data_IF_792599827453
#
_entry.id   IF_792599827453
#
_cell.length_a   1.000
_cell.length_b   1.000
_cell.length_c   1.000
_cell.angle_alpha   90.00
_cell.angle_beta   90.00
_cell.angle_gamma   90.00
#
_symmetry.space_group_name_H-M   'P 1'
#
loop_
_entity.id
_entity.type
_entity.pdbx_description
1 polymer ?
#
# COMPACT_ATOMS: atom_id res chain seq x y z
N UNK A 1 -25.71 -0.41 -4.25
CA UNK A 1 -24.49 -1.32 -2.93
C UNK A 1 -23.37 -1.64 -3.47
N UNK A 2 -23.62 -2.83 -4.51
CA UNK A 2 -22.21 -3.44 -5.16
C UNK A 2 -21.39 -1.80 -5.95
N UNK A 3 -22.06 -1.19 -6.75
CA UNK A 3 -21.34 0.15 -7.57
C UNK A 3 -20.49 0.80 -6.77
N UNK A 4 -20.76 1.15 -5.47
CA UNK A 4 -20.43 1.64 -4.47
C UNK A 4 -18.65 1.53 -3.86
N UNK A 5 -18.90 0.16 -3.84
CA UNK A 5 -17.67 -0.89 -3.43
C UNK A 5 -16.79 -0.65 -4.56
N UNK A 6 -16.67 -0.82 -5.57
CA UNK A 6 -16.52 -0.77 -6.86
C UNK A 6 -15.46 0.75 -7.14
N UNK A 7 -16.62 1.76 -6.71
CA UNK A 7 -15.49 3.04 -6.97
C UNK A 7 -14.73 2.54 -5.43
N UNK A 8 -14.95 2.26 -4.39
CA UNK A 8 -13.55 2.90 -3.81
C UNK A 8 -12.23 1.51 -3.63
N UNK A 9 -12.74 0.51 -4.65
CA UNK A 9 -11.68 -0.31 -5.29
C UNK A 9 -11.16 0.36 -6.43
N UNK A 10 -11.19 0.89 -7.04
CA UNK A 10 -10.80 2.57 -7.86
C UNK A 10 -9.73 3.35 -7.52
N UNK A 11 -10.45 3.69 -5.83
CA UNK A 11 -9.21 4.70 -5.56
C UNK A 11 -8.06 3.75 -4.80
N UNK A 12 -8.52 2.56 -3.86
CA UNK A 12 -7.52 1.62 -3.81
C UNK A 12 -6.16 1.11 -4.95
N UNK A 13 -6.89 1.19 -5.93
CA UNK A 13 -5.96 0.92 -7.30
C UNK A 13 -5.12 1.98 -7.25
N UNK A 14 -5.80 3.36 -7.24
CA UNK A 14 -4.86 4.13 -7.45
C UNK A 14 -3.88 4.93 -7.17
N UNK A 15 -4.26 4.46 -5.23
CA UNK A 15 -3.04 4.15 -4.25
C UNK A 15 -2.13 3.72 -4.28
N UNK A 16 -1.87 2.14 -4.64
CA UNK A 16 -1.47 1.35 -4.90
C UNK A 16 -0.63 1.44 -5.80
N UNK A 17 -0.62 2.32 -7.58
CA UNK A 17 0.00 2.29 -8.45
C UNK A 17 0.85 3.29 -7.47
N UNK A 18 0.19 4.76 -7.25
CA UNK A 18 1.34 5.57 -6.58
C UNK A 18 2.37 5.34 -5.55
N UNK A 19 1.64 4.18 -4.65
CA UNK A 19 2.68 3.81 -3.52
C UNK A 19 4.13 2.92 -4.63
N UNK A 20 3.83 2.05 -5.45
CA UNK A 20 4.66 0.34 -5.35
C UNK A 20 5.61 1.01 -6.93
N UNK A 21 4.87 1.82 -8.23
CA UNK A 21 4.98 2.49 -9.05
C UNK A 21 6.84 3.24 -9.17
N UNK A 22 6.95 4.19 -7.48
CA UNK A 22 7.87 4.89 -7.62
C UNK A 22 9.77 4.07 -7.40
N UNK A 23 9.16 2.76 -7.17
CA UNK A 23 9.96 1.58 -6.93
C UNK A 23 10.69 1.03 -7.81
N UNK A 24 9.33 0.91 -9.13
CA UNK A 24 10.40 0.10 -10.31
C UNK A 24 10.64 1.13 -11.39
N UNK A 25 10.58 2.32 -10.77
CA UNK A 25 11.25 3.62 -11.98
C UNK A 25 11.99 4.31 -11.21
N UNK A 26 12.31 3.89 -10.16
CA UNK A 26 13.21 5.18 -9.24
C UNK A 26 14.62 5.20 -10.12
N UNK A 27 15.02 4.39 -11.32
CA UNK A 27 16.19 4.73 -11.74
C UNK A 27 15.98 6.00 -12.67
N UNK A 28 15.34 5.66 -13.53
CA UNK A 28 14.26 6.65 -14.12
C UNK A 28 14.09 8.25 -13.66
N UNK A 29 13.58 8.63 -12.36
CA UNK A 29 13.29 9.24 -11.72
C UNK A 29 14.86 9.73 -11.32
N UNK A 30 15.23 9.25 -10.51
CA UNK A 30 16.70 9.66 -10.47
C UNK A 30 17.41 10.31 -11.76
N UNK A 31 17.54 9.62 -12.33
CA UNK A 31 18.36 10.22 -13.70
C UNK A 31 17.42 11.28 -14.37
N UNK A 32 16.07 11.40 -13.86
CA UNK A 32 14.99 12.94 -14.88
C UNK A 32 14.93 14.37 -13.89
N UNK A 33 16.14 13.78 -12.76
CA UNK A 33 16.23 15.01 -11.37
C UNK A 33 17.98 15.07 -11.19
N UNK A 34 18.70 14.43 -12.20
CA UNK A 34 20.00 14.30 -11.96
C UNK A 34 20.62 14.03 -10.46
N UNK A 35 19.68 13.44 -9.73
CA UNK A 35 20.28 13.24 -8.26
C UNK A 35 20.81 11.15 -8.75
N UNK A 36 21.41 11.12 -6.93
CA UNK A 36 21.38 9.94 -7.12
C UNK A 36 20.58 8.49 -6.72
N UNK A 37 20.71 7.48 -7.20
CA UNK A 37 19.97 6.51 -6.34
C UNK A 37 19.27 6.83 -5.19
N UNK A 38 20.33 7.06 -4.02
CA UNK A 38 19.88 6.90 -3.02
C UNK A 38 19.12 8.69 -2.24
N UNK A 39 19.64 9.21 -2.99
CA UNK A 39 18.61 10.55 -3.43
C UNK A 39 17.13 10.37 -3.62
N UNK A 40 17.25 9.88 -4.89
CA UNK A 40 15.44 9.82 -5.32
C UNK A 40 14.87 8.41 -4.22
N UNK A 41 15.50 7.64 -3.18
CA UNK A 41 15.24 6.82 -2.11
C UNK A 41 14.34 7.72 -1.44
N UNK A 42 14.69 9.11 -0.97
CA UNK A 42 14.17 10.08 -0.51
C UNK A 42 12.68 10.39 -0.67
N UNK A 43 12.49 10.33 -1.66
CA UNK A 43 11.16 9.98 -2.73
C UNK A 43 9.76 9.03 -1.95
N UNK A 44 10.61 7.85 -1.92
CA UNK A 44 9.75 7.03 -1.29
C UNK A 44 9.26 6.98 -0.03
N UNK A 45 10.64 7.48 1.03
CA UNK A 45 10.66 8.05 2.24
C UNK A 45 9.33 9.01 2.40
N UNK A 46 9.47 10.59 1.82
CA UNK A 46 8.43 10.97 1.97
C UNK A 46 7.22 10.89 1.65
N UNK A 47 6.59 10.29 0.54
CA UNK A 47 5.47 9.42 0.50
C UNK A 47 5.07 8.31 1.55
N UNK A 48 6.20 7.76 2.32
CA UNK A 48 5.78 6.92 3.75
C UNK A 48 5.70 7.83 4.77
N UNK A 49 6.22 8.45 5.07
CA UNK A 49 6.20 9.90 5.86
C UNK A 49 4.61 10.77 5.75
N UNK A 50 4.50 10.86 5.00
CA UNK A 50 3.34 11.58 4.26
C UNK A 50 1.73 10.43 4.74
N UNK A 51 1.94 9.37 4.58
CA UNK A 51 0.95 8.11 4.75
C UNK A 51 0.98 7.79 5.89
N UNK A 52 1.94 8.37 7.26
CA UNK A 52 2.15 8.12 8.89
C UNK A 52 1.49 9.65 9.24
N UNK A 53 1.66 10.74 8.35
CA UNK A 53 0.89 11.91 9.40
C UNK A 53 -0.18 12.03 8.82
N UNK A 54 -0.97 11.82 7.36
CA UNK A 54 -2.16 12.37 7.08
C UNK A 54 -3.58 11.41 7.74
N UNK A 55 -3.49 10.09 8.32
CA UNK A 55 -4.09 9.24 8.83
C UNK A 55 -4.39 9.82 10.00
N UNK A 56 -3.89 10.73 11.11
CA UNK A 56 -3.92 11.41 12.26
C UNK A 56 -4.48 12.84 11.84
N UNK A 57 -4.34 13.42 10.60
CA UNK A 57 -4.66 14.68 10.07
C UNK A 57 -5.85 14.51 9.91
N UNK A 58 -6.39 13.54 9.29
CA UNK A 58 -7.28 13.29 8.69
C UNK A 58 -8.82 12.96 9.98
N UNK A 59 -8.23 12.13 10.64
CA UNK A 59 -8.96 12.26 12.37
C UNK A 59 -9.49 13.52 12.59
N UNK A 60 -8.47 14.53 12.97
CA UNK A 60 -8.28 15.93 13.80
C UNK A 60 -9.28 16.99 12.65
N UNK A 61 -9.04 16.78 11.54
CA UNK A 61 -9.50 17.69 10.17
C UNK A 61 -10.79 17.43 10.10
N UNK A 62 -10.93 16.58 9.85
CA UNK A 62 -12.56 16.07 8.62
C UNK A 62 -13.49 15.40 9.61
N UNK A 63 -12.98 15.28 11.30
CA UNK A 63 -13.75 14.35 12.19
C UNK A 63 -15.59 14.22 12.00
N UNK A 64 -15.83 16.08 11.90
CA UNK A 64 -16.79 16.07 11.46
C UNK A 64 -17.96 16.41 10.08
N UNK A 65 -16.92 15.70 9.13
CA UNK A 65 -16.84 15.95 7.84
C UNK A 65 -17.84 14.55 7.29
N UNK A 66 -18.81 14.82 6.64
CA UNK A 66 -19.88 13.30 6.08
C UNK A 66 -18.66 12.48 5.00
N UNK A 67 -18.44 10.90 5.38
CA UNK A 67 -17.39 10.28 5.27
C UNK A 67 -16.90 10.22 3.67
N UNK A 68 -18.15 10.48 2.41
CA UNK A 68 -18.15 10.61 1.06
C UNK A 68 -17.80 11.93 0.86
N UNK A 69 -17.84 13.38 1.62
CA UNK A 69 -16.90 14.02 1.35
C UNK A 69 -15.17 14.57 1.91
N UNK A 70 -14.92 13.38 2.70
CA UNK A 70 -13.75 12.92 3.32
C UNK A 70 -13.09 12.36 2.05
N UNK A 71 -13.55 11.29 1.34
CA UNK A 71 -12.82 10.84 0.22
C UNK A 71 -12.68 11.34 -0.71
N UNK A 72 -13.45 11.76 -0.86
CA UNK A 72 -13.91 13.25 -2.31
C UNK A 72 -12.36 13.61 -2.12
N UNK A 73 -12.18 14.61 -0.88
CA UNK A 73 -11.34 15.11 -0.71
C UNK A 73 -10.02 14.58 -0.72
N UNK A 74 -9.48 13.37 -0.20
CA UNK A 74 -8.73 12.48 0.03
C UNK A 74 -8.22 12.23 -1.54
N UNK A 75 -8.98 11.56 -2.13
CA UNK A 75 -8.66 11.56 -3.40
C UNK A 75 -8.74 13.07 -4.21
N UNK A 76 -8.94 14.49 -4.24
CA UNK A 76 -8.62 15.21 -4.62
C UNK A 76 -7.22 15.81 -3.88
N UNK A 77 -6.43 15.11 -3.13
CA UNK A 77 -5.39 15.50 -2.31
C UNK A 77 -4.55 14.38 -2.83
N UNK A 78 -5.20 13.09 -3.45
CA UNK A 78 -4.16 12.55 -4.52
C UNK A 78 -3.99 12.77 -5.76
N UNK A 79 -5.18 13.21 -6.33
CA UNK A 79 -4.57 14.04 -7.60
C UNK A 79 -3.42 15.00 -7.67
N UNK A 80 -3.56 15.88 -6.39
CA UNK A 80 -2.70 17.58 -6.63
C UNK A 80 -1.84 16.89 -6.34
N UNK A 81 -1.26 15.99 -5.33
CA UNK A 81 0.27 15.25 -4.94
C UNK A 81 0.58 15.01 -6.29
N UNK A 82 0.33 13.77 -7.26
CA UNK A 82 0.31 13.32 -8.60
C UNK A 82 0.74 13.87 -9.46
N UNK A 83 -0.15 15.31 -9.54
CA UNK A 83 0.15 16.40 -11.03
C UNK A 83 1.29 16.86 -10.35
N UNK A 84 1.40 17.32 -8.77
CA UNK A 84 2.69 18.33 -8.82
C UNK A 84 3.99 17.74 -8.71
N UNK A 85 3.69 15.64 -8.67
CA UNK A 85 5.15 15.26 -8.77
C UNK A 85 5.30 15.25 -10.61
N UNK A 86 4.69 14.83 -11.38
CA UNK A 86 4.44 15.01 -12.63
C UNK A 86 5.13 15.92 -13.21
N UNK A 87 4.57 17.58 -12.83
CA UNK A 87 4.99 18.92 -13.02
C UNK A 87 6.13 19.27 -12.12
N UNK A 88 7.23 18.18 -11.55
CA UNK A 88 7.77 18.72 -10.54
C UNK A 88 9.25 19.11 -11.06
N UNK A 89 9.66 20.14 -11.22
CA UNK A 89 10.67 20.82 -12.10
C UNK A 89 12.61 20.50 -11.15
N UNK A 90 12.54 20.32 -9.87
CA UNK A 90 13.42 19.96 -8.95
C UNK A 90 13.16 18.73 -7.94
N UNK A 91 14.13 18.83 -7.57
CA UNK A 91 14.51 17.26 -6.22
C UNK A 91 13.30 17.40 -5.37
N UNK A 92 13.22 19.21 -4.93
CA UNK A 92 12.80 19.43 -3.58
C UNK A 92 11.59 19.20 -3.72
N UNK A 93 10.65 20.49 -4.48
CA UNK A 93 9.58 19.90 -5.46
C UNK A 93 9.01 18.37 -5.13
N UNK A 94 9.92 17.58 -6.05
CA UNK A 94 9.66 15.75 -6.19
C UNK A 94 9.24 15.38 -4.63
N UNK A 95 9.97 16.06 -3.88
CA UNK A 95 10.18 15.17 -2.25
C UNK A 95 8.53 15.85 -1.81
N UNK A 96 8.14 17.71 -1.95
CA UNK A 96 6.72 17.81 -1.07
C UNK A 96 5.50 17.14 -2.29
N UNK A 97 5.59 17.50 -3.35
CA UNK A 97 4.66 16.72 -4.06
C UNK A 97 4.62 14.96 -3.99
N UNK A 98 5.66 13.86 -3.39
CA UNK A 98 5.28 12.51 -3.01
C UNK A 98 4.96 13.20 -1.47
N UNK A 99 5.42 13.81 -0.53
CA UNK A 99 4.96 14.26 0.79
C UNK A 99 3.34 14.04 0.46
N UNK A 100 3.08 15.02 -0.38
CA UNK A 100 1.13 15.29 -0.44
C UNK A 100 0.42 14.18 -1.13
N UNK A 101 1.36 13.52 -1.93
CA UNK A 101 0.45 12.25 -2.56
C UNK A 101 0.31 11.40 -1.57
N UNK A 102 1.24 10.51 -0.50
CA UNK A 102 1.54 10.12 0.28
C UNK A 102 0.35 10.53 1.68
N UNK A 103 -0.32 11.69 1.59
CA UNK A 103 -1.26 11.72 2.99
C UNK A 103 -2.69 11.12 3.09
N UNK A 104 -2.90 10.61 1.41
CA UNK A 104 -4.69 10.08 1.77
C UNK A 104 -4.59 8.59 1.98
N UNK A 105 -3.22 8.19 1.97
CA UNK A 105 -2.98 6.62 1.48
C UNK A 105 -3.66 5.91 2.60
N UNK A 106 -3.04 6.08 3.55
CA UNK A 106 -3.48 5.68 4.99
C UNK A 106 -5.10 5.87 5.46
N UNK A 107 -5.31 7.51 5.34
CA UNK A 107 -6.36 7.80 5.67
C UNK A 107 -8.26 7.36 4.67
N UNK A 108 -7.70 7.37 3.78
CA UNK A 108 -8.35 6.00 2.95
C UNK A 108 -8.67 5.21 3.23
N UNK A 109 -7.36 4.13 3.19
CA UNK A 109 -8.17 2.98 3.76
C UNK A 109 -9.09 2.60 4.91
N UNK A 110 -8.68 3.42 6.03
CA UNK A 110 -9.74 3.89 7.22
C UNK A 110 -10.38 4.23 7.33
N UNK A 111 -10.78 4.93 6.38
CA UNK A 111 -12.57 5.25 6.03
C UNK A 111 -12.94 5.31 4.95
N UNK A 112 -12.42 3.91 3.80
CA UNK A 112 -12.81 3.45 2.78
C UNK A 112 -13.58 2.25 4.12
N UNK A 113 -12.75 1.68 4.55
CA UNK A 113 -13.53 0.19 5.28
C UNK A 113 -14.30 0.76 6.22
N UNK A 114 -14.49 1.70 6.69
CA UNK A 114 -16.09 2.08 6.73
C UNK A 114 -17.16 2.18 6.24
N UNK A 115 -17.17 2.74 5.01
CA UNK A 115 -17.82 2.93 3.95
C UNK A 115 -18.22 1.84 3.62
N UNK A 116 -16.90 0.92 3.14
CA UNK A 116 -17.12 -0.10 2.52
C UNK A 116 -18.43 -1.31 3.77
N UNK A 117 -18.38 -1.34 5.38
CA UNK A 117 -18.91 -1.86 5.90
C UNK A 117 -20.18 -1.16 6.11
N UNK A 118 -20.59 -0.70 5.74
CA UNK A 118 -21.62 0.37 5.91
C UNK A 118 -22.64 0.16 4.68
N UNK A 119 -22.01 -0.17 3.11
CA UNK A 119 -22.17 -0.40 2.11
C UNK A 119 -22.41 -2.15 1.95
N UNK A 120 -21.90 -2.61 2.68
CA UNK A 120 -22.27 -4.27 2.83
C UNK A 120 -23.57 -4.45 3.14
N UNK A 121 -23.63 -5.82 2.72
CA UNK A 121 -25.21 -6.40 3.23
C UNK A 121 -24.58 -6.64 4.74
N UNK A 122 -26.08 -7.30 5.42
CA UNK A 122 -25.93 -7.94 7.15
C UNK A 122 -25.11 -9.26 6.97
N UNK A 123 -24.08 -8.62 7.84
CA UNK A 123 -23.23 -9.57 7.93
C UNK A 123 -21.95 -10.41 6.39
N UNK A 124 -21.66 -9.23 5.86
CA UNK A 124 -21.31 -9.45 4.63
C UNK A 124 -20.00 -8.44 4.22
N UNK A 125 -19.73 -7.52 5.97
CA UNK A 125 -18.89 -6.42 5.50
C UNK A 125 -17.27 -6.88 5.52
N UNK A 126 -16.90 -8.16 5.80
CA UNK A 126 -15.59 -8.35 5.91
C UNK A 126 -14.95 -8.34 4.21
N UNK A 127 -16.35 -9.42 3.67
CA UNK A 127 -16.04 -9.29 1.75
C UNK A 127 -16.13 -8.22 1.78
N UNK A 128 -17.00 -6.94 1.71
CA UNK A 128 -16.77 -5.81 1.30
C UNK A 128 -15.83 -4.75 1.47
N UNK A 129 -14.86 -5.27 2.42
CA UNK A 129 -13.39 -4.10 2.94
C UNK A 129 -12.75 -4.79 1.62
N UNK A 130 -12.87 -6.50 1.51
CA UNK A 130 -11.69 -7.08 1.10
C UNK A 130 -12.06 -6.69 -0.34
N UNK A 131 -13.61 -6.31 -0.81
CA UNK A 131 -13.81 -5.79 -2.50
C UNK A 131 -12.96 -4.61 -2.62
N UNK A 132 -12.87 -4.19 -1.47
CA UNK A 132 -12.26 -2.30 -1.45
C UNK A 132 -10.55 -3.04 -1.74
N UNK A 133 -10.15 -3.20 -1.14
CA UNK A 133 -8.68 -3.91 -1.19
C UNK A 133 -7.91 -4.04 -2.34
N UNK A 134 -9.02 -5.38 -2.66
CA UNK A 134 -8.75 -6.01 -4.27
C UNK A 134 -8.42 -5.04 -5.32
N UNK A 135 -8.77 -3.83 -5.11
CA UNK A 135 -8.07 -2.50 -6.15
C UNK A 135 -6.46 -2.64 -6.00
N UNK A 136 -5.92 -2.62 -4.82
CA UNK A 136 -4.57 -2.55 -4.57
C UNK A 136 -3.21 -3.43 -4.79
N UNK A 137 -4.39 -5.22 -4.54
CA UNK A 137 -3.74 -6.15 -5.37
C UNK A 137 -4.39 -6.24 -6.92
N UNK A 138 -4.52 -5.68 -7.84
CA UNK A 138 -4.92 -5.40 -9.10
C UNK A 138 -3.90 -4.42 -9.44
N UNK A 139 -3.60 -3.63 -8.76
CA UNK A 139 -2.74 -2.45 -9.43
C UNK A 139 -1.14 -2.91 -8.87
N UNK A 140 -0.51 -3.68 -8.13
CA UNK A 140 0.39 -4.52 -8.03
C UNK A 140 0.72 -5.00 -8.99
N UNK A 141 -0.29 -6.28 -9.55
CA UNK A 141 -0.30 -7.26 -10.37
C UNK A 141 -0.34 -6.54 -12.02
N UNK A 142 -1.23 -5.43 -12.28
CA UNK A 142 -1.40 -4.85 -13.98
C UNK A 142 -0.46 -3.40 -13.94
N UNK A 143 -0.77 -2.84 -12.80
CA UNK A 143 -0.74 -1.46 -12.70
C UNK A 143 0.96 -1.23 -12.66
N UNK A 144 1.62 -1.90 -11.62
CA UNK A 144 3.01 -1.50 -11.51
C UNK A 144 3.49 -1.78 -12.90
N UNK A 145 3.49 -3.04 -13.52
CA UNK A 145 4.16 -3.48 -14.54
C UNK A 145 4.02 -2.46 -15.78
N UNK A 146 2.69 -2.04 -15.90
CA UNK A 146 1.92 -1.20 -16.83
C UNK A 146 3.14 0.14 -16.31
N UNK A 147 2.92 0.52 -15.37
CA UNK A 147 3.10 2.01 -15.06
C UNK A 147 4.91 1.54 -15.23
N UNK A 148 5.66 0.77 -14.87
CA UNK A 148 6.83 0.67 -15.50
C UNK A 148 7.55 0.59 -16.58
N UNK A 149 6.42 -0.02 -17.27
CA UNK A 149 7.02 -0.02 -19.16
C UNK A 149 6.84 1.03 -19.27
N UNK A 150 5.74 2.37 -19.06
CA UNK A 150 5.50 3.34 -19.38
C UNK A 150 6.45 4.48 -18.95
N UNK A 151 6.58 4.06 -17.74
CA UNK A 151 8.01 5.56 -17.07
C UNK A 151 9.04 4.96 -17.68
N UNK A 152 9.60 4.02 -18.17
CA UNK A 152 10.77 3.50 -18.99
C UNK A 152 10.67 3.81 -20.40
N UNK A 153 9.98 3.68 -21.06
CA UNK A 153 10.12 3.96 -22.44
C UNK A 153 9.75 4.93 -22.85
N UNK A 154 8.53 5.69 -22.39
CA UNK A 154 8.13 6.81 -22.94
C UNK A 154 8.79 8.16 -21.40
N UNK A 155 8.06 8.28 -20.43
CA UNK A 155 8.60 9.28 -19.49
C UNK A 155 7.94 9.13 -17.87
N UNK A 156 8.72 8.84 -17.23
CA UNK A 156 8.52 8.70 -15.74
C UNK A 156 6.98 9.43 -15.24
N UNK A 157 7.04 10.82 -16.06
CA UNK A 157 6.57 12.13 -15.60
C UNK A 157 4.61 11.23 -15.57
N UNK A 158 4.87 11.16 -16.81
CA UNK A 158 3.62 10.54 -17.72
C UNK A 158 2.63 9.38 -16.65
N UNK A 159 4.08 8.94 -16.37
CA UNK A 159 2.83 7.76 -15.01
C UNK A 159 2.34 8.68 -13.89
N UNK A 160 2.76 9.82 -13.92
CA UNK A 160 2.08 10.52 -12.27
C UNK A 160 0.58 11.41 -13.36
N UNK A 161 1.09 11.45 -14.59
CA UNK A 161 -0.32 12.27 -15.12
C UNK A 161 -1.39 11.17 -15.11
N UNK A 162 -0.88 9.78 -15.67
CA UNK A 162 -2.20 8.80 -15.40
C UNK A 162 -2.71 8.60 -14.18
N UNK A 163 -2.08 8.41 -13.31
CA UNK A 163 -2.13 8.56 -11.60
C UNK A 163 -3.49 9.34 -11.50
N UNK A 164 -2.90 10.56 -11.61
CA UNK A 164 -3.50 11.83 -11.26
C UNK A 164 -4.75 11.73 -11.79
N UNK A 165 -5.30 11.45 -13.77
CA UNK A 165 -6.22 11.28 -14.17
C UNK A 165 -6.99 10.13 -13.48
N UNK A 166 -6.31 8.84 -13.34
CA UNK A 166 -7.13 8.01 -12.52
C UNK A 166 -7.44 8.25 -11.20
N UNK A 167 -7.21 9.64 -10.34
CA UNK A 167 -7.77 9.97 -9.30
C UNK A 167 -9.35 10.72 -9.99
N UNK A 168 -8.85 11.13 -10.88
CA UNK A 168 -10.24 12.33 -11.26
C UNK A 168 -11.64 11.40 -11.95
N UNK A 169 -11.48 10.46 -12.37
CA UNK A 169 -12.48 9.00 -12.53
C UNK A 169 -12.56 8.66 -11.25
N UNK A 170 -11.97 8.50 -10.59
CA UNK A 170 -12.49 7.61 -9.05
C UNK A 170 -13.16 8.66 -8.55
N UNK A 171 -12.94 10.16 -8.18
CA UNK A 171 -13.88 11.26 -7.72
C UNK A 171 -15.01 10.93 -8.46
N UNK A 172 -15.32 10.79 -9.96
CA UNK A 172 -16.79 10.98 -10.08
C UNK A 172 -17.12 9.64 -9.99
N UNK A 173 -16.66 8.34 -9.67
CA UNK A 173 -17.16 7.31 -9.38
C UNK A 173 -17.87 7.19 -7.88
N UNK A 174 -16.99 8.13 -6.81
CA UNK A 174 -17.50 8.10 -5.89
C UNK A 174 -18.17 9.26 -5.57
N UNK A 175 -18.33 10.53 -6.48
CA UNK A 175 -19.36 11.14 -6.69
C UNK A 175 -20.87 10.38 -7.04
N UNK A 176 -20.99 9.55 -7.96
CA UNK A 176 -22.15 8.88 -8.18
C UNK A 176 -22.71 7.91 -7.98
N UNK A 177 -21.77 7.41 -7.49
CA UNK A 177 -22.12 5.44 -6.57
C UNK A 177 -22.41 5.43 -5.04
N UNK A 178 -21.31 6.33 -4.48
CA UNK A 178 -21.11 6.24 -3.03
C UNK A 178 -22.28 6.97 -2.36
N UNK A 179 -23.58 7.11 -1.60
CA UNK A 179 -23.98 7.56 -1.02
C UNK A 179 -23.53 8.46 -0.26
N UNK A 180 -24.25 9.70 0.41
CA UNK A 180 -23.71 10.62 1.09
C UNK A 180 -24.51 9.94 2.69
N UNK A 181 -23.09 9.61 3.47
CA UNK A 181 -23.20 9.19 4.55
C UNK A 181 -22.91 10.13 6.36
N UNK A 182 -23.52 10.20 6.70
CA UNK A 182 -23.54 11.10 8.12
C UNK A 182 -22.25 10.56 8.69
N UNK A 183 -21.34 11.76 9.09
CA UNK A 183 -20.36 11.86 10.01
C UNK A 183 -20.59 10.47 10.85
N UNK A 184 -19.03 10.50 11.52
CA UNK A 184 -19.19 9.51 12.84
C UNK A 184 -19.23 9.84 13.66
N UNK A 185 -19.75 9.61 15.02
CA UNK A 185 -20.22 10.39 16.45
C UNK A 185 -18.94 11.35 16.98
N UNK A 186 -19.09 12.35 16.94
CA UNK A 186 -18.28 12.58 17.51
C UNK A 186 -17.68 12.80 18.83
N UNK A 187 -16.62 11.53 19.02
CA UNK A 187 -16.06 11.77 20.02
C UNK A 187 -15.02 12.31 20.18
N UNK A 188 -14.38 12.43 21.89
CA UNK A 188 -13.72 13.61 22.04
C UNK A 188 -11.98 13.35 21.66
N UNK A 189 -11.21 13.88 21.29
CA UNK A 189 -10.07 13.26 20.54
C UNK A 189 -9.14 12.41 21.66
N UNK A 190 -9.17 12.57 23.47
CA UNK A 190 -8.71 12.14 24.28
C UNK A 190 -9.36 10.70 23.97
N UNK A 191 -10.40 10.55 23.48
CA UNK A 191 -10.72 9.26 23.76
C UNK A 191 -10.60 8.32 22.41
N UNK A 192 -9.94 9.05 21.33
CA UNK A 192 -9.68 7.84 20.05
C UNK A 192 -8.26 7.45 20.46
N UNK A 193 -7.54 8.46 20.98
CA UNK A 193 -6.30 8.00 21.28
C UNK A 193 -6.02 6.98 22.55
N UNK A 194 -7.24 6.85 23.31
CA UNK A 194 -6.98 5.61 24.44
C UNK A 194 -6.71 4.52 24.15
N UNK A 195 -6.63 3.94 22.84
CA UNK A 195 -6.11 2.36 22.96
C UNK A 195 -4.40 2.77 22.80
N UNK A 196 -3.70 3.70 22.63
CA UNK A 196 -2.47 3.71 22.61
C UNK A 196 -1.95 3.96 23.61
N UNK A 197 -2.93 3.84 25.09
CA UNK A 197 -2.16 3.32 26.24
C UNK A 197 -1.96 2.19 26.77
N UNK A 198 -2.73 1.17 26.10
CA UNK A 198 -2.06 -0.29 26.43
C UNK A 198 -1.05 -0.86 25.57
N UNK A 199 -0.41 -1.55 25.80
CA UNK A 199 1.13 -2.39 25.39
C UNK A 199 0.94 -3.17 23.82
N UNK A 200 -0.20 -3.79 23.40
CA UNK A 200 -0.65 -4.10 22.23
C UNK A 200 -0.71 -3.81 21.15
N UNK A 201 -1.30 -2.71 21.25
CA UNK A 201 -1.01 -1.85 19.90
C UNK A 201 0.64 -1.28 19.33
N UNK A 202 0.81 -0.94 20.47
CA UNK A 202 2.80 -0.78 20.35
C UNK A 202 3.25 -1.92 19.75
N UNK A 203 2.92 -3.31 20.21
CA UNK A 203 3.74 -4.50 20.34
C UNK A 203 3.52 -4.81 18.80
N UNK A 204 2.19 -4.68 18.19
CA UNK A 204 1.79 -4.77 16.71
C UNK A 204 2.24 -3.43 15.73
N UNK A 205 2.77 -2.14 16.20
CA UNK A 205 3.28 -1.00 15.55
C UNK A 205 4.61 -1.64 15.05
N UNK A 206 5.59 -2.11 16.42
CA UNK A 206 6.72 -2.58 16.45
C UNK A 206 6.82 -4.15 15.58
N UNK A 207 6.10 -4.81 15.57
CA UNK A 207 6.32 -6.08 14.94
C UNK A 207 6.01 -5.59 13.22
N UNK A 208 5.03 -4.58 12.68
CA UNK A 208 4.94 -4.13 11.76
C UNK A 208 5.80 -3.68 10.90
N UNK A 209 6.20 -2.65 11.76
CA UNK A 209 7.76 -1.82 11.15
C UNK A 209 9.15 -2.83 11.26
N UNK A 210 9.46 -3.58 12.21
CA UNK A 210 10.36 -4.30 11.70
C UNK A 210 10.36 -5.55 10.67
N UNK A 211 9.04 -6.28 10.61
CA UNK A 211 9.05 -6.93 9.72
C UNK A 211 8.60 -6.70 8.42
N UNK A 212 7.95 -5.60 8.07
CA UNK A 212 7.40 -5.26 6.43
C UNK A 212 8.36 -4.35 6.07
N UNK A 213 9.00 -3.48 7.55
CA UNK A 213 10.39 -2.63 7.08
C UNK A 213 11.13 -3.08 5.95
N UNK A 214 11.93 -4.51 6.43
CA UNK A 214 12.74 -4.99 5.89
C UNK A 214 12.57 -5.31 4.23
N UNK A 215 11.32 -5.55 4.06
CA UNK A 215 11.41 -6.03 2.78
C UNK A 215 10.78 -4.59 2.07
N UNK A 216 10.31 -3.73 2.52
CA UNK A 216 10.10 -2.42 2.12
C UNK A 216 11.27 -2.10 1.51
N UNK A 217 12.76 -2.10 2.57
CA UNK A 217 13.71 -1.48 2.29
C UNK A 217 14.82 -2.43 0.84
N UNK A 218 14.24 -3.49 0.65
CA UNK A 218 14.50 -4.13 -0.45
C UNK A 218 14.00 -4.22 -1.52
N UNK A 219 12.36 -3.87 -1.39
CA UNK A 219 11.54 -3.74 -3.00
C UNK A 219 11.57 -1.95 -2.98
N UNK A 220 12.10 -1.29 -2.49
CA UNK A 220 12.39 0.31 -2.92
C UNK A 220 13.56 0.15 -3.69
N UNK A 221 14.82 -0.80 -3.43
CA UNK A 221 15.45 -0.78 -4.66
C UNK A 221 15.42 -1.99 -5.50
N UNK A 222 14.06 -2.53 -5.82
CA UNK A 222 14.21 -3.68 -6.46
C UNK A 222 14.80 -3.90 -7.98
N UNK A 223 14.17 -2.21 -8.73
CA UNK A 223 14.62 -1.99 -10.10
C UNK A 223 16.38 -2.07 -9.85
N UNK A 224 17.26 -1.09 -9.50
CA UNK A 224 18.72 -1.64 -9.55
C UNK A 224 19.57 -2.73 -9.12
N UNK A 225 18.93 -3.16 -7.96
CA UNK A 225 18.91 -4.89 -8.05
C UNK A 225 18.91 -5.80 -8.58
N UNK A 226 17.73 -5.79 -9.83
CA UNK A 226 17.63 -6.65 -10.42
C UNK A 226 18.68 -6.08 -11.66
N UNK A 227 18.98 -4.78 -12.04
CA UNK A 227 19.58 -4.96 -13.47
C UNK A 227 21.09 -4.32 -13.48
N UNK A 228 21.47 -3.74 -12.01
CA UNK A 228 22.83 -3.41 -11.85
C UNK A 228 23.90 -4.77 -11.34
N UNK A 229 23.16 -5.01 -10.05
CA UNK A 229 23.31 -6.67 -9.47
C UNK A 229 23.06 -7.88 -9.72
N UNK A 230 21.68 -8.06 -10.38
CA UNK A 230 21.44 -9.50 -11.18
C UNK A 230 21.99 -9.55 -12.89
N UNK A 231 22.32 -8.30 -13.25
CA UNK A 231 22.40 -8.28 -14.40
C UNK A 231 21.33 -8.59 -15.33
N UNK A 232 19.96 -8.76 -14.96
CA UNK A 232 18.96 -8.84 -16.09
C UNK A 232 18.77 -7.30 -16.76
N UNK A 233 18.14 -7.54 -17.86
CA UNK A 233 17.57 -6.49 -18.93
C UNK A 233 16.79 -5.74 -18.16
N UNK A 234 16.69 -3.89 -18.42
CA UNK A 234 15.84 -2.81 -18.04
C UNK A 234 14.30 -3.57 -18.63
N UNK A 235 14.47 -3.74 -20.40
CA UNK A 235 13.20 -4.44 -20.79
C UNK A 235 12.53 -5.81 -20.25
N UNK A 236 13.02 -5.94 -19.43
CA UNK A 236 12.80 -8.01 -18.54
C UNK A 236 12.13 -6.93 -17.40
N UNK A 237 12.06 -5.77 -17.38
CA UNK A 237 11.59 -5.49 -15.54
C UNK A 237 10.09 -5.41 -15.41
N UNK A 238 9.35 -5.04 -16.26
CA UNK A 238 7.76 -5.33 -16.37
C UNK A 238 7.63 -6.65 -16.18
N UNK A 239 8.34 -8.21 -16.66
CA UNK A 239 7.78 -9.15 -16.71
C UNK A 239 7.93 -9.40 -14.85
N UNK A 240 9.29 -9.05 -14.33
CA UNK A 240 9.61 -9.31 -12.89
C UNK A 240 8.61 -8.29 -11.91
N UNK A 241 8.06 -7.58 -12.26
CA UNK A 241 7.37 -6.40 -11.31
C UNK A 241 5.68 -7.16 -11.73
N UNK A 242 5.41 -7.86 -12.78
CA UNK A 242 4.00 -8.85 -12.60
C UNK A 242 3.82 -9.93 -12.23
N UNK A 243 5.45 -10.78 -12.41
CA UNK A 243 5.36 -11.76 -11.18
C UNK A 243 5.48 -11.53 -10.04
N UNK A 244 6.38 -10.35 -9.31
CA UNK A 244 5.85 -9.79 -7.75
C UNK A 244 4.61 -9.34 -7.72
N UNK A 245 3.77 -8.87 -8.72
CA UNK A 245 2.49 -9.00 -7.85
C UNK A 245 1.63 -10.22 -8.28
N UNK A 246 1.99 -11.12 -8.82
CA UNK A 246 1.35 -12.33 -8.75
C UNK A 246 1.72 -13.44 -7.67
N UNK A 247 2.54 -12.86 -6.99
CA UNK A 247 3.22 -13.62 -6.39
C UNK A 247 2.29 -12.67 -4.56
N UNK A 248 2.59 -11.35 -4.81
CA UNK A 248 1.55 -11.25 -3.78
C UNK A 248 0.35 -11.76 -3.89
N UNK A 249 -0.49 -11.97 -5.18
CA UNK A 249 -1.82 -12.45 -4.90
C UNK A 249 -1.80 -13.66 -3.96
N UNK A 250 -0.83 -14.75 -4.31
CA UNK A 250 -0.90 -15.93 -4.02
C UNK A 250 -0.49 -16.01 -2.38
N UNK A 251 0.26 -14.58 -1.80
CA UNK A 251 0.97 -14.64 -0.67
C UNK A 251 -0.64 -14.17 0.38
N UNK A 252 -1.71 -13.49 -0.20
CA UNK A 252 -2.24 -12.99 0.16
C UNK A 252 -3.83 -14.14 0.58
N UNK A 253 -3.71 -14.69 -0.30
CA UNK A 253 -4.86 -15.75 -0.52
C UNK A 253 -4.24 -16.72 0.45
N UNK A 254 -3.15 -17.58 0.24
CA UNK A 254 -2.65 -18.26 0.98
C UNK A 254 -2.51 -17.67 2.60
N UNK A 255 -1.77 -16.68 2.95
CA UNK A 255 -1.99 -15.91 4.16
C UNK A 255 -3.54 -15.52 4.90
N UNK A 256 -4.69 -15.29 4.27
CA UNK A 256 -6.23 -15.41 4.67
C UNK A 256 -6.31 -16.71 4.90
N UNK A 257 -6.20 -17.92 3.74
CA UNK A 257 -6.26 -19.52 4.17
C UNK A 257 -5.75 -20.05 5.34
N UNK A 258 -4.66 -20.09 5.07
CA UNK A 258 -3.92 -20.54 6.47
C UNK A 258 -4.33 -19.78 7.92
N UNK A 259 -4.97 -18.48 8.28
CA UNK A 259 -5.34 -17.91 9.14
C UNK A 259 -6.70 -18.18 9.48
N UNK A 260 -7.45 -18.79 8.76
CA UNK A 260 -8.62 -19.32 8.67
C UNK A 260 -8.72 -21.13 9.08
N UNK A 261 -6.65 -21.74 8.80
CA UNK A 261 -7.08 -23.13 9.88
C UNK A 261 -6.47 -22.85 11.06
N UNK A 262 -4.86 -22.28 11.05
CA UNK A 262 -4.39 -22.29 11.96
C UNK A 262 -4.67 -20.63 13.00
N UNK A 263 -3.96 -20.80 13.59
CA UNK A 263 -4.09 -19.19 15.17
C UNK A 263 -3.23 -18.20 14.08
N UNK A 264 -4.26 -17.38 14.30
CA UNK A 264 -3.00 -16.37 13.07
C UNK A 264 -2.17 -15.60 14.03
N UNK A 265 -1.81 -15.57 14.64
CA UNK A 265 -0.23 -15.69 15.40
C UNK A 265 0.55 -16.07 14.64
N UNK A 266 0.59 -17.42 14.86
CA UNK A 266 1.25 -18.48 14.26
C UNK A 266 1.52 -18.45 12.58
N UNK A 267 0.27 -17.87 11.97
CA UNK A 267 0.82 -17.67 10.77
C UNK A 267 1.46 -16.58 10.39
N UNK A 268 1.39 -15.68 10.85
CA UNK A 268 1.98 -14.08 10.96
C UNK A 268 3.43 -14.46 11.65
N UNK A 269 4.04 -15.17 12.15
CA UNK A 269 4.93 -15.63 12.66
C UNK A 269 5.96 -16.03 11.91
N UNK A 270 5.28 -17.40 11.20
CA UNK A 270 5.87 -18.40 10.21
C UNK A 270 6.21 -17.44 8.68
N UNK A 271 5.15 -16.61 8.52
CA UNK A 271 5.63 -15.79 7.54
C UNK A 271 6.31 -14.46 7.47
N UNK A 272 6.69 -14.23 8.69
CA UNK A 272 7.49 -13.22 9.21
C UNK A 272 9.10 -14.03 8.95
N UNK A 273 8.94 -15.06 9.41
CA UNK A 273 10.41 -15.89 9.91
C UNK A 273 10.54 -16.69 8.26
N UNK A 274 9.87 -16.86 7.19
CA UNK A 274 10.02 -16.97 5.94
C UNK A 274 10.49 -16.19 4.85
N UNK A 275 9.63 -14.65 5.52
CA UNK A 275 10.68 -13.24 4.93
C UNK A 275 12.09 -13.57 5.32
N UNK A 276 12.05 -13.31 6.58
CA UNK A 276 13.26 -13.14 7.04
C UNK A 276 14.47 -13.92 6.34
N UNK A 277 13.86 -15.35 6.17
CA UNK A 277 15.25 -16.11 5.84
C UNK A 277 15.27 -15.96 4.47
N UNK A 278 14.18 -15.59 3.79
CA UNK A 278 14.43 -15.28 2.18
C UNK A 278 15.00 -13.76 1.91
N UNK A 279 15.15 -12.76 3.02
CA UNK A 279 16.13 -11.39 2.60
C UNK A 279 17.53 -12.03 3.25
N UNK A 280 17.45 -12.56 3.98
CA UNK A 280 19.07 -13.33 4.23
C UNK A 280 19.87 -14.20 3.34
N UNK A 281 18.94 -14.99 2.57
CA UNK A 281 19.23 -15.72 1.31
C UNK A 281 19.66 -14.85 0.10
N UNK A 282 19.00 -14.02 -0.32
CA UNK A 282 19.39 -12.91 -0.94
C UNK A 282 20.38 -12.14 -0.72
N UNK A 283 20.64 -11.75 0.93
CA UNK A 283 22.16 -10.92 0.88
C UNK A 283 23.43 -12.20 0.54
N UNK A 284 22.95 -13.10 1.33
CA UNK A 284 24.06 -13.89 0.87
C UNK A 284 24.69 -14.60 -0.64
N UNK A 285 23.51 -14.72 -1.51
CA UNK A 285 23.41 -14.89 -2.84
C UNK A 285 23.95 -13.96 -3.72
N UNK A 286 23.66 -12.87 -3.07
CA UNK A 286 24.05 -11.29 -3.67
C UNK A 286 25.38 -11.24 -3.85
N UNK A 287 26.07 -11.37 -1.93
CA UNK A 287 28.05 -11.13 -2.11
C UNK A 287 28.36 -12.67 -2.70
N UNK A 288 27.75 -13.57 -3.06
CA UNK A 288 28.14 -15.09 -3.88
C UNK A 288 28.21 -14.99 -4.92
N UNK A 289 28.49 -14.40 -6.11
CA UNK A 289 28.37 -13.70 -7.33
C UNK A 289 28.33 -15.51 -7.98
N UNK A 290 28.64 -16.69 -7.51
CA UNK A 290 28.49 -17.83 -8.66
C UNK A 290 27.32 -18.94 -8.93
N UNK A 291 26.21 -18.03 -7.84
CA UNK A 291 25.12 -18.68 -8.03
C UNK A 291 23.76 -18.20 -8.42
N UNK A 292 23.99 -16.61 -9.20
CA UNK A 292 23.13 -15.68 -9.54
C UNK A 292 22.36 -16.09 -10.70
N UNK A 293 22.94 -17.13 -11.57
CA UNK A 293 22.26 -16.74 -13.18
C UNK A 293 21.14 -17.45 -13.35
N UNK A 294 20.61 -18.37 -12.19
CA UNK A 294 19.64 -19.76 -11.94
C UNK A 294 18.68 -19.69 -10.87
N UNK A 295 19.55 -19.21 -9.77
CA UNK A 295 18.43 -19.38 -8.61
C UNK A 295 17.64 -18.01 -8.02
N UNK A 296 17.54 -16.61 -8.92
CA UNK A 296 17.70 -15.33 -8.60
C UNK A 296 16.06 -15.44 -8.96
N UNK A 297 15.65 -15.88 -9.93
CA UNK A 297 13.85 -15.33 -10.10
C UNK A 297 13.37 -16.15 -8.82
N UNK A 298 13.33 -17.10 -8.40
CA UNK A 298 12.97 -18.67 -7.58
C UNK A 298 12.93 -17.25 -5.89
N UNK A 299 13.95 -16.98 -5.55
CA UNK A 299 14.48 -16.69 -4.57
C UNK A 299 14.08 -15.09 -3.99
N UNK A 300 13.52 -14.19 -4.94
CA UNK A 300 13.43 -13.30 -5.09
C UNK A 300 11.74 -13.16 -4.64
N UNK A 301 10.92 -13.83 -5.22
CA UNK A 301 9.89 -14.14 -4.95
C UNK A 301 8.91 -14.42 -3.45
N UNK A 302 9.96 -15.52 -2.87
CA UNK A 302 9.66 -15.85 -1.58
C UNK A 302 9.27 -13.95 -0.43
N UNK A 303 10.04 -13.27 -0.26
CA UNK A 303 10.12 -12.05 0.29
C UNK A 303 8.41 -11.40 0.11
N UNK A 304 8.25 -11.41 -1.22
CA UNK A 304 7.14 -10.85 -1.91
C UNK A 304 5.96 -11.07 -1.07
N UNK A 305 5.93 -12.43 -1.03
CA UNK A 305 4.89 -13.57 -1.05
C UNK A 305 4.68 -13.26 0.74
N UNK A 306 5.92 -13.59 1.31
CA UNK A 306 5.19 -13.63 3.16
C UNK A 306 5.00 -12.38 3.69
N UNK A 307 5.62 -10.84 2.62
CA UNK A 307 5.02 -9.83 2.80
C UNK A 307 3.81 -8.84 3.13
N UNK A 308 3.28 -9.90 2.13
CA UNK A 308 1.56 -9.69 1.46
C UNK A 308 0.37 -10.47 2.50
N UNK A 309 1.37 -11.60 2.81
CA UNK A 309 0.40 -12.68 4.05
C UNK A 309 0.90 -11.98 5.23
N UNK A 310 1.72 -11.21 5.86
CA UNK A 310 1.92 -10.94 6.82
C UNK A 310 0.84 -9.80 7.26
N UNK A 311 1.08 -9.23 6.32
CA UNK A 311 0.01 -7.76 6.47
C UNK A 311 -1.85 -8.55 6.34
N UNK A 312 -2.14 -9.13 5.78
CA UNK A 312 -3.31 -9.82 6.16
C UNK A 312 -3.70 -10.49 7.34
N UNK A 313 -2.53 -11.18 7.79
CA UNK A 313 -2.41 -12.20 9.40
C UNK A 313 -3.01 -10.94 10.33
N UNK A 314 -1.95 -9.63 10.12
CA UNK A 314 -2.26 -8.60 11.17
C UNK A 314 -3.70 -7.86 11.19
N UNK A 315 -4.07 -7.59 10.26
CA UNK A 315 -5.20 -6.74 9.76
C UNK A 315 -6.04 -8.09 10.36
N UNK A 316 -6.42 -9.98 10.44
CA UNK A 316 -6.94 -10.60 10.62
C UNK A 316 -7.16 -10.84 12.69
N UNK A 317 -5.79 -10.90 12.90
CA UNK A 317 -5.90 -10.41 14.59
C UNK A 317 -6.44 -9.71 14.95
N UNK A 318 -6.40 -8.81 14.36
CA UNK A 318 -7.47 -7.57 14.81
C UNK A 318 -8.82 -7.97 14.83
N UNK A 319 -9.14 -8.48 13.62
CA UNK A 319 -10.97 -8.66 13.37
C UNK A 319 -11.43 -9.99 14.49
N UNK A 320 -10.11 -10.95 14.68
CA UNK A 320 -10.55 -12.02 15.38
C UNK A 320 -10.89 -11.48 16.90
N UNK A 321 -10.15 -10.89 17.51
CA UNK A 321 -10.30 -10.09 19.36
C UNK A 321 -11.41 -9.29 18.87
N UNK A 322 -12.75 -9.14 18.40
CA UNK A 322 -13.45 -8.59 18.15
C UNK A 322 -14.66 -9.85 18.20
N UNK A 323 -14.76 -10.65 17.80
CA UNK A 323 -15.65 -11.85 17.84
C UNK A 323 -15.87 -12.68 19.08
N UNK A 324 -14.79 -12.69 20.14
CA UNK A 324 -14.46 -13.37 21.66
C UNK A 324 -15.52 -12.09 22.43
N UNK A 325 -16.89 -12.47 22.34
CA UNK A 325 -18.24 -12.23 23.23
C UNK A 325 -18.37 -11.79 23.91
N UNK A 326 -17.79 -10.34 23.98
CA UNK A 326 -18.07 -9.50 25.16
C UNK A 326 -18.88 -8.65 24.13
N UNK A 327 -20.16 -8.30 23.92
CA UNK A 327 -20.98 -7.36 24.10
C UNK A 327 -20.84 -6.49 24.82
N UNK A 328 -20.32 -4.98 24.26
CA UNK A 328 -20.13 -3.87 24.48
C UNK A 328 -19.72 -3.03 23.18
N UNK A 329 -20.36 -2.58 22.86
CA UNK A 329 -20.58 -1.81 21.95
C UNK A 329 -19.59 -1.29 20.97
N UNK A 330 -19.92 -0.81 19.79
CA UNK A 330 -18.91 -0.40 18.65
C UNK A 330 -17.76 0.57 19.08
N UNK A 331 -16.44 0.06 19.53
CA UNK A 331 -15.69 0.83 19.00
C UNK A 331 -14.95 1.47 18.07
N UNK A 332 -14.74 2.65 18.07
CA UNK A 332 -14.46 3.72 17.40
C UNK A 332 -13.06 3.19 16.66
N UNK A 333 -12.99 3.27 15.47
CA UNK A 333 -11.17 3.83 14.92
C UNK A 333 -11.52 5.29 14.19
#
# INVERSE_FOLDING_TARGET
>A
MKKGLYALSFGTFGLGIAEFIMMSILPDVAAGFDISLSEAGHLISAYALGVCVGAPLVVVVARSWPLRTILLALVGLFVAGNLLMALSADYWMGLCARFVSGLPHGAYFGVGSIVASRLAEKGKSTSAVAIMIMGMTIANLFGVPAGNFLGHFLSWRLVFVIAALWGGVTIWFIRRWVPVLPALPATNLKGQFRFLRRPEPWMLIAATMLGNGGAFCWYSYVNPLMTEVSGFSVGTMPVLMLLAGASMCVGNYLGGHLSDRFTPGIVAMSMQFLMFASLLLIYFFAFVRLFVRFADVRLYWLPVCSFFSTAIVVASIFSWRRDDGRGDGPACF
#
